data_IF_866650229489
#
_entry.id   IF_866650229489
#
_cell.length_a   1.000
_cell.length_b   1.000
_cell.length_c   1.000
_cell.angle_alpha   90.00
_cell.angle_beta   90.00
_cell.angle_gamma   90.00
#
_symmetry.space_group_name_H-M   'P 1'
#
loop_
_entity.id
_entity.type
_entity.pdbx_description
1 polymer ?
#
# COMPACT_ATOMS: atom_id res chain seq x y z
N UNK A 1 28.73 7.71 16.72
CA UNK A 1 28.05 7.65 15.26
C UNK A 1 29.26 8.39 13.93
N UNK A 2 29.34 7.54 12.90
CA UNK A 2 30.24 8.94 11.88
C UNK A 2 29.62 9.60 11.15
N UNK A 3 30.16 10.85 11.30
CA UNK A 3 29.16 11.88 10.51
C UNK A 3 28.66 11.90 9.14
N UNK A 4 29.15 10.61 8.48
CA UNK A 4 28.44 10.04 7.54
C UNK A 4 27.39 9.39 7.58
N UNK A 5 27.32 8.49 8.60
CA UNK A 5 25.58 7.66 8.76
C UNK A 5 24.63 9.02 9.60
N UNK A 6 24.96 9.68 10.54
CA UNK A 6 23.88 10.96 10.21
C UNK A 6 24.20 11.71 9.23
N UNK A 7 24.28 12.15 8.35
CA UNK A 7 24.46 12.46 6.86
C UNK A 7 23.12 12.20 6.61
N UNK A 8 23.50 10.94 6.28
CA UNK A 8 22.19 9.85 5.63
C UNK A 8 20.82 9.74 6.00
N UNK A 9 20.79 9.65 7.31
CA UNK A 9 19.73 9.16 8.27
C UNK A 9 19.31 10.68 8.00
N UNK A 10 20.10 11.93 7.83
CA UNK A 10 18.91 13.16 8.13
C UNK A 10 18.73 13.68 6.17
N UNK A 11 19.53 13.42 5.39
CA UNK A 11 18.35 13.56 4.03
C UNK A 11 17.98 12.47 3.48
N UNK A 12 17.93 11.12 3.78
CA UNK A 12 17.18 9.98 2.94
C UNK A 12 16.08 9.94 3.05
N UNK A 13 15.39 10.74 3.77
CA UNK A 13 13.94 10.51 4.60
C UNK A 13 13.45 11.42 3.53
N UNK A 14 13.91 12.55 2.97
CA UNK A 14 13.72 13.59 2.36
C UNK A 14 13.40 13.41 0.56
N UNK A 15 14.72 12.60 0.36
CA UNK A 15 14.73 12.03 -0.88
C UNK A 15 13.95 11.23 -1.51
N UNK A 16 13.68 10.05 -0.31
CA UNK A 16 12.89 8.78 -0.52
C UNK A 16 10.90 9.68 -0.44
N UNK A 17 10.60 10.55 0.11
CA UNK A 17 9.36 10.72 -0.05
C UNK A 17 9.35 11.47 -1.39
N UNK A 18 10.23 12.33 -1.81
CA UNK A 18 10.01 13.16 -2.97
C UNK A 18 10.22 12.40 -4.41
N UNK A 19 10.78 11.30 -4.01
CA UNK A 19 10.65 10.10 -5.27
C UNK A 19 9.76 9.71 -5.46
N UNK A 20 9.19 9.11 -4.22
CA UNK A 20 7.70 8.41 -4.14
C UNK A 20 6.26 9.09 -4.86
N UNK A 21 6.36 10.57 -4.01
CA UNK A 21 5.63 11.36 -4.43
C UNK A 21 5.83 11.87 -6.18
N UNK A 22 6.51 11.82 -6.74
CA UNK A 22 6.99 12.16 -8.11
C UNK A 22 6.20 10.50 -8.85
N UNK A 23 6.22 9.58 -7.82
CA UNK A 23 5.62 8.17 -8.86
C UNK A 23 4.50 8.17 -8.18
N UNK A 24 3.79 9.07 -7.43
CA UNK A 24 2.31 9.01 -6.78
C UNK A 24 1.63 9.90 -7.82
N UNK A 25 2.12 10.80 -8.09
CA UNK A 25 1.58 11.76 -8.75
C UNK A 25 1.44 11.29 -10.26
N UNK A 26 2.76 10.55 -11.00
CA UNK A 26 2.25 9.87 -12.09
C UNK A 26 1.44 8.56 -12.17
N UNK A 27 0.96 7.87 -11.10
CA UNK A 27 0.21 7.13 -10.24
C UNK A 27 -1.20 7.79 -11.02
N UNK A 28 -1.43 8.72 -10.37
CA UNK A 28 -2.69 9.43 -10.36
C UNK A 28 -3.12 10.17 -11.54
N UNK A 29 -1.85 10.26 -12.54
CA UNK A 29 -2.24 11.13 -13.86
C UNK A 29 -3.03 9.95 -14.73
N UNK A 30 -2.02 8.99 -14.30
CA UNK A 30 -2.61 7.30 -15.30
C UNK A 30 -4.14 6.91 -14.74
N UNK A 31 -4.20 7.08 -13.73
CA UNK A 31 -5.41 6.75 -13.01
C UNK A 31 -6.52 7.59 -13.25
N UNK A 32 -6.72 8.53 -13.97
CA UNK A 32 -7.17 10.04 -14.15
C UNK A 32 -7.21 9.72 -15.80
N UNK A 33 -6.03 9.16 -16.55
CA UNK A 33 -6.35 9.36 -17.71
C UNK A 33 -7.30 7.95 -18.27
N UNK A 34 -6.91 6.80 -17.30
CA UNK A 34 -8.05 5.48 -17.53
C UNK A 34 -9.56 5.78 -16.96
N UNK A 35 -9.67 6.54 -16.32
CA UNK A 35 -11.07 7.18 -16.22
C UNK A 35 -11.60 7.71 -17.33
N UNK A 36 -10.84 8.94 -17.95
CA UNK A 36 -11.38 9.74 -18.93
C UNK A 36 -11.82 8.60 -20.27
N UNK A 37 -10.85 7.98 -20.51
CA UNK A 37 -10.90 6.88 -21.57
C UNK A 37 -11.94 6.00 -21.70
N UNK A 38 -12.11 5.71 -20.47
CA UNK A 38 -13.34 3.74 -20.30
C UNK A 38 -15.01 4.61 -19.96
N UNK A 39 -15.12 4.54 -21.37
CA UNK A 39 -16.73 4.83 -21.70
C UNK A 39 -17.55 3.74 -20.67
N UNK A 40 -16.98 2.47 -20.25
CA UNK A 40 -17.61 1.68 -19.64
C UNK A 40 -18.20 1.85 -18.39
N UNK A 41 -17.11 2.78 -17.68
CA UNK A 41 -17.40 3.44 -16.38
C UNK A 41 -18.68 3.98 -16.48
N UNK A 42 -18.99 5.26 -17.55
CA UNK A 42 -20.19 6.06 -17.61
C UNK A 42 -21.28 5.45 -17.90
N UNK A 43 -21.42 4.37 -18.50
CA UNK A 43 -22.85 3.49 -19.12
C UNK A 43 -23.29 2.81 -17.68
N UNK A 44 -24.38 3.42 -17.61
CA UNK A 44 -25.57 3.16 -16.32
C UNK A 44 -25.71 1.72 -16.29
N UNK A 45 -25.48 1.38 -15.23
CA UNK A 45 -25.54 -0.06 -15.01
C UNK A 45 -24.97 -0.72 -13.51
N UNK A 46 -25.16 -1.91 -12.95
CA UNK A 46 -24.30 -2.66 -11.89
C UNK A 46 -22.50 -2.93 -12.13
N UNK A 47 -22.62 -3.41 -13.48
CA UNK A 47 -20.90 -3.51 -13.80
C UNK A 47 -20.24 -2.13 -13.50
N UNK A 48 -20.65 -0.89 -14.33
CA UNK A 48 -20.49 0.32 -13.84
C UNK A 48 -19.85 0.67 -12.35
N UNK A 49 -20.74 0.20 -11.38
CA UNK A 49 -21.08 0.39 -10.29
C UNK A 49 -19.48 -0.42 -9.27
N UNK A 50 -19.49 -1.86 -10.01
CA UNK A 50 -18.35 -2.56 -9.61
C UNK A 50 -17.35 -2.04 -10.02
N UNK A 51 -17.00 -1.47 -11.18
CA UNK A 51 -15.84 -0.90 -12.12
C UNK A 51 -15.09 0.86 -11.48
N UNK A 52 -16.69 1.02 -10.82
CA UNK A 52 -15.91 2.81 -9.76
C UNK A 52 -15.83 2.17 -8.75
N UNK A 53 -16.05 1.19 -8.26
CA UNK A 53 -15.50 0.36 -6.72
C UNK A 53 -14.16 0.21 -6.62
N UNK A 54 -13.76 -0.37 -8.11
CA UNK A 54 -12.32 -1.21 -8.70
C UNK A 54 -11.50 0.50 -8.67
N UNK A 55 -11.62 0.97 -8.96
CA UNK A 55 -10.82 2.51 -9.73
C UNK A 55 -10.74 3.22 -8.19
N UNK A 56 -12.07 3.34 -7.08
CA UNK A 56 -11.58 3.99 -5.95
C UNK A 56 -10.92 3.17 -4.80
N UNK A 57 -10.97 1.60 -5.21
CA UNK A 57 -9.61 0.42 -4.13
C UNK A 57 -8.56 0.69 -4.99
N UNK A 58 -7.92 1.08 -6.01
CA UNK A 58 -6.79 1.34 -6.70
C UNK A 58 -6.33 3.09 -5.94
N UNK A 59 -7.14 4.20 -6.26
CA UNK A 59 -7.39 5.06 -5.90
C UNK A 59 -6.47 5.13 -3.73
N UNK A 60 -7.45 4.90 -3.23
CA UNK A 60 -7.05 4.56 -1.73
C UNK A 60 -5.70 3.56 -1.90
N UNK A 61 -5.39 2.88 -2.63
CA UNK A 61 -4.02 1.99 -2.46
C UNK A 61 -2.83 2.75 -3.21
N UNK A 62 -2.99 3.49 -3.61
CA UNK A 62 -2.00 4.53 -3.94
C UNK A 62 -1.89 5.48 -3.06
N UNK A 63 -3.16 6.49 -2.22
CA UNK A 63 -2.67 6.94 -1.05
C UNK A 63 -2.19 6.24 -0.12
N UNK A 64 -2.77 4.93 0.35
CA UNK A 64 -2.01 4.11 1.03
C UNK A 64 -0.40 4.02 1.43
N UNK A 65 -0.14 3.40 0.05
CA UNK A 65 1.31 3.16 0.13
C UNK A 65 1.65 4.71 0.39
N UNK A 66 1.92 5.46 0.06
CA UNK A 66 2.33 7.47 0.30
C UNK A 66 2.17 7.95 1.91
N UNK A 67 1.15 7.05 1.88
CA UNK A 67 0.66 7.47 3.72
C UNK A 67 1.55 6.18 4.95
N UNK A 68 2.00 5.15 4.34
CA UNK A 68 2.92 4.27 5.24
C UNK A 68 4.18 5.11 5.32
N UNK A 69 4.80 5.40 3.60
CA UNK A 69 6.15 5.52 3.75
C UNK A 69 5.93 6.79 4.37
N UNK A 70 5.40 7.85 4.25
CA UNK A 70 5.14 9.20 5.16
C UNK A 70 5.35 8.72 6.74
N UNK A 71 4.34 8.34 6.97
CA UNK A 71 4.76 8.23 8.49
C UNK A 71 5.61 7.29 8.93
N UNK A 72 6.19 6.53 8.02
CA UNK A 72 7.31 6.07 9.10
C UNK A 72 8.87 6.60 8.95
N UNK A 73 8.89 7.42 7.59
CA UNK A 73 10.12 8.61 7.45
C UNK A 73 9.77 9.68 8.70
N UNK A 74 8.53 10.28 8.87
CA UNK A 74 8.18 11.18 9.86
C UNK A 74 8.59 10.58 11.58
N UNK A 75 8.67 9.20 11.35
CA UNK A 75 8.32 8.57 12.73
C UNK A 75 9.63 8.21 13.46
N UNK A 76 10.10 7.70 12.53
CA UNK A 76 11.72 7.03 12.50
C UNK A 76 12.83 7.19 12.32
N UNK A 77 13.90 7.17 12.89
CA UNK A 77 15.18 7.36 12.07
C UNK A 77 15.60 5.98 11.92
N UNK A 78 16.10 5.67 10.60
CA UNK A 78 17.35 3.95 10.33
C UNK A 78 18.13 4.63 9.56
N UNK A 79 19.46 3.61 9.34
CA UNK A 79 19.94 3.58 8.47
C UNK A 79 19.24 3.08 7.11
N UNK A 80 19.50 3.80 5.94
CA UNK A 80 18.39 2.88 4.97
C UNK A 80 19.30 2.10 4.36
N UNK A 81 18.76 1.06 3.50
CA UNK A 81 19.65 0.49 2.53
C UNK A 81 19.21 0.54 1.02
N UNK A 82 19.97 0.26 0.16
CA UNK A 82 20.05 0.47 -1.28
C UNK A 82 18.26 -0.16 -1.76
N UNK A 83 17.75 -0.88 -0.84
CA UNK A 83 16.67 -1.34 -1.06
C UNK A 83 15.34 -0.32 -1.00
N UNK A 84 15.81 0.07 0.04
CA UNK A 84 14.26 1.67 -0.15
C UNK A 84 14.98 2.70 -0.93
N UNK A 85 15.26 2.65 -1.77
CA UNK A 85 15.57 3.34 -2.76
C UNK A 85 15.01 3.05 -4.11
N UNK A 86 15.20 1.62 -3.92
CA UNK A 86 14.20 0.95 -5.55
C UNK A 86 13.37 0.77 -5.13
N UNK A 87 12.80 0.30 -4.44
CA UNK A 87 11.38 0.05 -3.66
C UNK A 87 10.13 0.99 -3.87
N UNK A 88 10.27 2.36 -4.17
CA UNK A 88 9.51 2.88 -4.67
C UNK A 88 9.05 2.91 -6.54
N UNK A 89 9.98 2.63 -7.02
CA UNK A 89 9.78 2.53 -8.35
C UNK A 89 9.11 1.10 -8.75
N UNK A 90 9.70 0.26 -7.61
CA UNK A 90 8.87 -1.24 -8.06
C UNK A 90 7.23 -1.54 -7.53
N UNK A 91 7.04 -0.77 -6.68
CA UNK A 91 5.88 -0.17 -6.09
C UNK A 91 4.86 0.95 -7.58
N UNK A 92 5.65 1.63 -8.05
CA UNK A 92 4.98 2.54 -9.33
C UNK A 92 4.88 1.76 -9.98
N UNK A 93 5.93 0.86 -10.68
CA UNK A 93 5.71 -0.02 -11.63
C UNK A 93 4.12 -1.08 -11.50
N UNK A 94 4.22 -1.49 -10.18
CA UNK A 94 3.04 -2.25 -9.92
C UNK A 94 1.86 -1.47 -9.84
N UNK A 95 1.70 -0.13 -9.44
CA UNK A 95 0.68 0.39 -9.53
C UNK A 95 0.32 1.10 -11.39
N UNK A 96 1.33 1.21 -12.06
CA UNK A 96 0.76 1.69 -13.51
C UNK A 96 0.07 0.64 -14.07
N UNK A 97 0.82 -0.97 -13.85
CA UNK A 97 0.34 -2.12 -14.23
C UNK A 97 -1.06 -2.23 -13.83
N UNK A 98 -1.42 -1.88 -12.34
CA UNK A 98 -3.07 -2.07 -11.65
C UNK A 98 -3.65 -1.02 -12.06
N UNK A 99 -3.05 0.32 -12.62
CA UNK A 99 -3.98 0.85 -13.38
C UNK A 99 -4.68 0.82 -14.87
N UNK A 100 -3.44 -0.11 -15.57
CA UNK A 100 -3.82 -0.53 -17.25
C UNK A 100 -4.63 -1.68 -16.75
N UNK A 101 -4.73 -2.48 -15.92
CA UNK A 101 -5.60 -3.68 -16.03
C UNK A 101 -7.39 -3.47 -15.09
N UNK A 102 -7.45 -1.93 -14.79
CA UNK A 102 -8.70 -1.73 -14.38
C UNK A 102 -10.10 -2.33 -15.44
N UNK A 103 -10.51 -2.81 -15.25
CA UNK A 103 -11.76 -2.91 -15.98
C UNK A 103 -12.08 -4.35 -16.41
N UNK A 104 -13.01 -4.67 -17.19
CA UNK A 104 -13.51 -5.98 -17.59
C UNK A 104 -13.03 -7.22 -17.97
N UNK A 105 -11.56 -6.67 -18.64
CA UNK A 105 -10.89 -7.88 -18.94
C UNK A 105 -9.55 -8.01 -18.09
N UNK A 106 -9.30 -7.15 -17.66
CA UNK A 106 -8.58 -6.81 -16.09
C UNK A 106 -8.84 -7.53 -14.76
N UNK A 107 -9.69 -7.74 -14.60
CA UNK A 107 -10.29 -8.01 -13.21
C UNK A 107 -9.33 -8.89 -12.06
N UNK A 108 -8.86 -10.59 -13.24
CA UNK A 108 -8.13 -11.06 -12.56
C UNK A 108 -6.69 -11.02 -12.05
N UNK A 109 -6.29 -10.00 -13.05
CA UNK A 109 -4.66 -9.47 -13.07
C UNK A 109 -4.51 -8.22 -11.99
N UNK A 110 -5.84 -7.41 -12.20
CA UNK A 110 -6.16 -6.28 -10.96
C UNK A 110 -5.81 -6.95 -9.82
N UNK A 111 -6.76 -8.31 -9.41
CA UNK A 111 -7.36 -8.65 -8.13
C UNK A 111 -5.38 -9.03 -7.65
N UNK A 112 -4.50 -10.16 -8.47
CA UNK A 112 -3.78 -10.12 -8.02
C UNK A 112 -2.63 -9.53 -7.51
N UNK A 113 -2.31 -8.59 -8.71
CA UNK A 113 -1.39 -7.27 -8.37
C UNK A 113 -1.95 -6.12 -7.14
N UNK A 114 -3.35 -6.42 -6.36
CA UNK A 114 -3.68 -5.82 -5.61
C UNK A 114 -3.07 -6.50 -4.15
N UNK A 115 -3.08 -7.76 -4.03
CA UNK A 115 -2.55 -8.67 -3.23
C UNK A 115 -0.75 -8.94 -3.42
N UNK A 116 -0.18 -8.86 -4.21
CA UNK A 116 1.12 -8.90 -4.43
C UNK A 116 1.35 -6.94 -3.35
N UNK A 117 0.61 -6.03 -4.26
CA UNK A 117 1.05 -4.18 -3.10
C UNK A 117 0.71 -4.86 -1.62
N UNK A 118 -0.25 -5.53 -1.36
CA UNK A 118 -0.55 -5.88 0.17
C UNK A 118 0.81 -6.51 0.68
N UNK A 119 1.36 -7.24 -0.20
CA UNK A 119 2.89 -7.95 0.99
C UNK A 119 3.65 -7.18 0.75
N UNK A 120 4.01 -6.85 -0.57
CA UNK A 120 4.93 -5.58 -0.16
C UNK A 120 5.04 -4.57 0.54
N UNK A 121 3.86 -3.75 0.80
CA UNK A 121 3.70 -2.70 1.75
C UNK A 121 3.65 -3.64 3.36
N UNK A 122 3.54 -4.62 3.25
CA UNK A 122 3.70 -5.33 4.55
C UNK A 122 4.95 -5.96 5.03
N UNK A 123 5.86 -5.80 3.92
CA UNK A 123 6.76 -6.49 4.06
C UNK A 123 8.18 -5.10 4.56
N UNK A 124 7.56 -4.34 3.64
CA UNK A 124 8.29 -3.12 3.78
C UNK A 124 8.33 -2.67 4.90
N UNK A 125 7.03 -2.58 5.70
CA UNK A 125 7.15 -1.62 6.81
C UNK A 125 7.72 -2.37 7.86
N UNK A 126 7.63 -3.69 8.05
CA UNK A 126 8.61 -4.52 8.83
C UNK A 126 9.93 -4.68 8.76
N UNK A 127 10.31 -4.61 7.88
CA UNK A 127 11.76 -3.88 7.13
C UNK A 127 11.97 -3.00 7.73
N UNK A 128 10.94 -1.54 7.36
CA UNK A 128 11.53 -0.47 8.16
C UNK A 128 11.52 -0.57 9.80
N UNK A 129 10.22 -1.14 10.00
CA UNK A 129 10.11 -0.96 11.99
C UNK A 129 11.37 -2.07 12.23
N UNK A 130 11.79 -2.97 11.74
CA UNK A 130 13.42 -3.65 12.62
C UNK A 130 14.14 -3.05 12.15
N UNK A 131 14.74 -2.14 11.46
CA UNK A 131 15.66 -1.50 11.23
C UNK A 131 15.38 -0.17 11.82
N UNK A 132 14.56 0.38 12.43
CA UNK A 132 14.10 1.28 13.87
C UNK A 132 14.64 1.15 15.05
N UNK A 133 13.92 -0.65 14.93
CA UNK A 133 14.47 -0.58 16.61
C UNK A 133 16.26 -0.60 16.77
N UNK A 134 16.49 -1.03 15.83
CA UNK A 134 18.36 -0.87 15.86
C UNK A 134 18.74 0.59 16.46
N UNK A 135 18.10 1.35 16.17
CA UNK A 135 18.88 2.57 16.41
C UNK A 135 17.96 3.36 17.71
N UNK A 136 19.40 3.73 18.26
CA UNK A 136 19.10 4.20 19.74
C UNK A 136 17.96 5.41 19.54
N UNK A 137 17.81 5.95 18.77
CA UNK A 137 17.36 7.46 19.02
C UNK A 137 15.41 7.40 18.78
N UNK A 138 15.40 6.02 18.51
CA UNK A 138 13.83 5.70 18.05
C UNK A 138 13.85 5.06 19.72
N UNK A 139 14.53 4.80 20.66
CA UNK A 139 14.59 3.80 22.24
C UNK A 139 12.90 3.95 22.84
N UNK A 140 12.77 5.40 22.84
CA UNK A 140 11.46 6.18 23.72
C UNK A 140 10.36 5.37 23.02
N UNK A 141 10.11 4.95 21.76
CA UNK A 141 8.63 4.57 21.10
C UNK A 141 9.20 3.02 21.50
N UNK A 142 9.77 1.96 21.44
CA UNK A 142 9.98 0.52 21.15
C UNK A 142 10.37 0.60 22.63
N UNK A 143 10.01 1.26 24.01
CA UNK A 143 10.78 1.07 24.90
C UNK A 143 9.20 -0.08 25.35
N UNK A 144 8.37 0.34 25.54
CA UNK A 144 6.94 -0.78 25.40
C UNK A 144 6.44 -1.68 24.46
N UNK A 145 7.06 -1.54 23.19
CA UNK A 145 6.74 -2.35 22.29
C UNK A 145 7.50 -3.31 21.73
N UNK A 146 7.06 -4.36 22.20
CA UNK A 146 7.32 -5.80 21.66
C UNK A 146 7.89 -5.94 20.46
N UNK A 147 9.01 -6.71 19.61
CA UNK A 147 8.79 -7.30 18.40
C UNK A 147 7.72 -7.93 17.88
N UNK A 148 7.39 -7.61 16.82
CA UNK A 148 6.28 -8.61 16.18
C UNK A 148 6.67 -9.58 15.64
N UNK A 149 5.63 -10.55 15.38
CA UNK A 149 5.91 -12.20 15.24
C UNK A 149 5.35 -12.45 14.02
N UNK A 150 5.54 -12.99 13.55
CA UNK A 150 5.11 -13.67 11.99
C UNK A 150 3.10 -14.04 12.61
N UNK A 151 3.03 -13.84 13.72
CA UNK A 151 1.64 -14.51 13.83
C UNK A 151 1.00 -13.18 14.21
N UNK A 152 1.24 -12.49 14.19
CA UNK A 152 0.58 -10.27 14.32
C UNK A 152 0.54 -9.97 13.05
N UNK A 153 0.99 -10.89 11.65
CA UNK A 153 1.17 -10.47 10.15
C UNK A 153 0.29 -11.36 9.93
N UNK A 154 -0.41 -13.11 10.64
CA UNK A 154 -1.02 -13.61 9.77
C UNK A 154 -2.40 -13.41 9.26
N UNK A 155 -3.20 -12.32 9.72
CA UNK A 155 -4.15 -12.10 9.20
C UNK A 155 -4.12 -11.23 7.81
N UNK A 156 -2.99 -10.50 7.70
CA UNK A 156 -2.40 -9.61 6.49
C UNK A 156 -2.18 -10.53 5.35
N UNK A 157 -0.98 -11.69 5.94
CA UNK A 157 -0.40 -12.29 5.12
C UNK A 157 -1.84 -13.34 4.45
N UNK A 158 -2.64 -14.22 5.18
CA UNK A 158 -3.92 -15.28 4.77
C UNK A 158 -4.47 -14.18 4.00
N UNK A 159 -4.68 -12.95 3.86
CA UNK A 159 -5.97 -11.78 3.19
C UNK A 159 -5.00 -11.95 1.44
N UNK A 160 -3.65 -11.65 1.80
CA UNK A 160 -3.23 -11.07 0.28
C UNK A 160 -3.10 -11.82 -0.18
N UNK A 161 -2.64 -13.21 0.54
CA UNK A 161 -2.23 -14.58 -0.30
C UNK A 161 -3.45 -14.70 -1.00
N UNK A 162 -4.88 -15.17 -0.28
CA UNK A 162 -6.28 -15.76 -1.01
C UNK A 162 -6.04 -14.82 -2.10
N UNK A 163 -6.18 -13.31 -1.91
CA UNK A 163 -6.50 -12.65 -3.05
C UNK A 163 -5.50 -12.34 -4.24
N UNK A 164 -4.35 -12.76 -4.00
CA UNK A 164 -3.29 -13.45 -5.17
C UNK A 164 -4.22 -15.02 -5.59
N UNK A 165 -4.26 -15.68 -5.18
CA UNK A 165 -4.54 -16.43 -5.66
C UNK A 165 -5.95 -16.33 -6.24
N UNK A 166 -7.12 -15.91 -5.69
CA UNK A 166 -8.31 -15.70 -6.44
C UNK A 166 -8.10 -14.85 -7.68
N UNK A 167 -7.17 -13.56 -7.68
CA UNK A 167 -6.55 -13.04 -9.00
C UNK A 167 -6.17 -14.15 -10.32
N UNK A 168 -5.31 -15.13 -9.14
CA UNK A 168 -4.54 -16.00 -10.57
C UNK A 168 -6.17 -17.17 -10.77
N UNK A 169 -6.74 -17.43 -10.12
CA UNK A 169 -8.29 -18.10 -10.39
C UNK A 169 -8.74 -17.40 -11.29
N UNK A 170 -8.78 -16.19 -11.43
CA UNK A 170 -9.87 -15.34 -12.32
C UNK A 170 -9.58 -15.26 -13.37
N UNK A 171 -7.61 -14.83 -13.20
CA UNK A 171 -7.42 -14.54 -14.86
C UNK A 171 -7.16 -15.78 -15.86
N UNK A 172 -6.55 -17.32 -15.13
CA UNK A 172 -6.35 -18.12 -15.65
C UNK A 172 -7.96 -19.26 -15.65
N UNK A 173 -9.11 -18.86 -15.39
CA UNK A 173 -10.15 -19.71 -15.09
C UNK A 173 -11.34 -19.00 -15.70
N UNK A 174 -12.39 -19.68 -16.21
CA UNK A 174 -13.24 -19.66 -16.56
C UNK A 174 -14.51 -18.83 -15.53
N UNK A 175 -14.13 -18.16 -14.39
CA UNK A 175 -15.04 -17.94 -13.71
C UNK A 175 -15.61 -16.95 -14.10
N UNK A 176 -17.10 -17.00 -13.66
CA UNK A 176 -18.07 -16.16 -13.65
C UNK A 176 -17.93 -14.89 -13.19
N UNK A 177 -18.46 -13.88 -13.73
CA UNK A 177 -18.16 -12.49 -12.94
C UNK A 177 -18.66 -11.97 -11.76
N UNK A 178 -19.64 -13.02 -11.04
CA UNK A 178 -19.79 -12.84 -9.78
C UNK A 178 -18.59 -13.18 -9.24
N UNK A 179 -18.45 -13.96 -9.39
CA UNK A 179 -16.44 -14.11 -8.54
C UNK A 179 -15.66 -13.21 -8.30
N UNK A 180 -15.07 -12.46 -9.76
CA UNK A 180 -14.55 -11.14 -9.55
C UNK A 180 -15.59 -10.09 -9.24
N UNK A 181 -16.38 -10.02 -9.01
CA UNK A 181 -17.45 -9.11 -8.67
C UNK A 181 -17.45 -8.87 -6.88
N UNK A 182 -17.05 -10.18 -6.57
CA UNK A 182 -16.67 -10.61 -5.10
C UNK A 182 -15.80 -10.26 -4.51
N UNK A 183 -14.47 -10.47 -5.41
CA UNK A 183 -13.17 -10.37 -5.14
C UNK A 183 -12.83 -8.53 -4.86
N UNK A 184 -13.61 -7.61 -6.11
CA UNK A 184 -13.27 -6.38 -6.10
C UNK A 184 -14.00 -5.44 -4.96
N UNK A 185 -15.15 -6.39 -4.25
CA UNK A 185 -15.80 -5.91 -2.99
C UNK A 185 -15.17 -6.03 -2.44
N UNK A 186 -14.65 -7.27 -1.86
CA UNK A 186 -14.11 -7.70 -0.57
C UNK A 186 -12.37 -7.08 -0.34
N UNK A 187 -11.88 -6.83 -1.39
CA UNK A 187 -10.74 -5.92 -2.07
C UNK A 187 -11.16 -4.46 -1.18
N UNK A 188 -12.46 -3.60 -1.80
CA UNK A 188 -12.65 -2.29 -1.64
C UNK A 188 -12.49 -2.15 -0.15
N UNK A 189 -13.42 -3.06 0.56
CA UNK A 189 -13.80 -3.58 1.74
C UNK A 189 -12.68 -3.20 2.81
N UNK A 190 -11.56 -4.32 2.20
CA UNK A 190 -9.91 -4.57 3.14
C UNK A 190 -9.39 -3.13 3.29
N UNK A 191 -9.22 -2.30 1.60
CA UNK A 191 -8.41 -1.48 1.35
C UNK A 191 -9.11 0.07 2.29
N UNK A 192 -10.04 -0.09 2.76
CA UNK A 192 -10.93 0.88 3.26
C UNK A 192 -10.42 0.89 4.78
N UNK A 193 -10.65 -0.44 5.42
CA UNK A 193 -10.77 -0.82 6.75
C UNK A 193 -9.04 -0.24 6.99
N UNK A 194 -7.89 -1.14 5.97
CA UNK A 194 -6.39 -0.58 6.25
C UNK A 194 -6.62 1.42 6.17
N UNK A 195 -7.27 2.15 5.70
CA UNK A 195 -6.97 3.01 5.30
C UNK A 195 -7.35 3.74 6.48
N UNK A 196 -8.28 3.37 7.28
CA UNK A 196 -9.31 3.74 8.35
C UNK A 196 -7.78 3.31 9.46
N UNK A 197 -7.30 2.27 9.59
CA UNK A 197 -6.71 2.18 10.31
C UNK A 197 -5.45 3.07 10.70
N UNK A 198 -4.80 3.46 9.43
CA UNK A 198 -3.94 3.67 9.36
C UNK A 198 -3.66 5.58 9.44
N UNK A 199 -4.65 5.91 9.27
CA UNK A 199 -5.29 7.37 10.08
C UNK A 199 -5.73 7.38 11.63
N UNK A 200 -6.07 6.12 12.17
CA UNK A 200 -6.80 5.97 13.39
C UNK A 200 -4.83 6.20 14.45
N UNK A 201 -4.09 5.42 13.60
CA UNK A 201 -2.62 5.10 13.90
C UNK A 201 -2.03 6.40 13.74
N UNK A 202 -2.23 7.40 13.27
CA UNK A 202 -1.86 8.45 12.36
C UNK A 202 -2.13 10.00 13.93
N UNK A 203 -3.34 9.37 14.00
CA UNK A 203 -4.11 10.08 15.51
C UNK A 203 -3.61 9.91 16.54
N UNK A 204 -3.21 8.98 17.02
CA UNK A 204 -2.20 8.27 17.89
C UNK A 204 -1.50 8.85 18.64
N UNK A 205 -0.56 9.27 17.34
CA UNK A 205 0.85 9.62 17.49
C UNK A 205 0.85 10.98 17.51
N UNK A 206 0.22 11.48 17.07
CA UNK A 206 0.13 13.34 16.76
C UNK A 206 -0.37 13.96 18.76
N UNK A 207 -1.63 13.06 18.62
CA UNK A 207 -2.12 13.14 20.45
C UNK A 207 -1.90 11.95 20.91
N UNK A 208 -0.97 12.46 22.08
CA UNK A 208 -0.64 11.42 22.75
C UNK A 208 -2.01 11.06 23.60
N UNK A 209 -2.68 10.37 24.18
CA UNK A 209 -4.18 10.47 24.88
C UNK A 209 -3.50 11.29 26.49
N UNK A 210 -4.31 13.14 26.14
CA UNK A 210 -4.71 13.25 27.71
C UNK A 210 -4.93 12.03 28.42
N UNK A 211 -4.92 10.73 28.74
CA UNK A 211 -5.15 9.76 29.69
C UNK A 211 -4.35 10.12 31.12
N UNK A 212 -4.86 11.43 31.84
CA UNK A 212 -5.22 10.83 33.10
C UNK A 212 -5.92 9.73 33.67
#
# INVERSE_FOLDING_TARGET
>A
MSLIHERIKDYFPTVLITLLSIVQALALELLWGHIDESEYLFVWGWPAVVYWIQVLSTLIGIVLIWLIYAMNAMRFRWLPSIMDSIFPFIVGIIQFILVADLGPDGEGAWLFLMGVVFILMTWSAQETMRRARLDPENAEFFENLKPATLRDFAPQIVFSSLMAALGIYVAFGSADGVVSTIGILLTFAVVVWQFVNMCRFWMDTIEPESTQ
#
